data_IF_082211390408
#
_entry.id   IF_082211390408
#
_cell.length_a   1.000
_cell.length_b   1.000
_cell.length_c   1.000
_cell.angle_alpha   90.00
_cell.angle_beta   90.00
_cell.angle_gamma   90.00
#
_symmetry.space_group_name_H-M   'P 1'
#
loop_
_entity.id
_entity.type
_entity.pdbx_description
1 polymer ?
#
# COMPACT_ATOMS: atom_id res chain seq x y z
N UNK A 1 -0.72 -88.87 27.72
CA UNK A 1 -0.80 -88.89 27.05
C UNK A 1 -2.45 -88.87 26.66
N UNK A 2 -3.00 -87.28 26.98
CA UNK A 2 -3.24 -85.85 25.99
C UNK A 2 -3.49 -85.07 27.00
N UNK A 3 -3.16 -83.65 26.19
CA UNK A 3 -3.67 -82.37 26.69
C UNK A 3 -3.91 -81.77 27.63
N UNK A 4 -3.33 -81.17 27.90
CA UNK A 4 -4.21 -78.76 28.18
C UNK A 4 -4.43 -78.66 29.37
N UNK A 5 -3.40 -78.26 30.07
CA UNK A 5 -3.16 -76.50 30.93
C UNK A 5 -4.63 -76.28 31.29
N UNK A 6 -4.56 -76.69 32.70
CA UNK A 6 -5.65 -75.57 33.57
C UNK A 6 -5.13 -74.17 34.05
N UNK A 7 -6.47 -73.13 33.94
CA UNK A 7 -5.94 -71.81 34.00
C UNK A 7 -6.01 -71.83 35.71
N UNK A 8 -5.20 -70.65 36.37
CA UNK A 8 -5.54 -69.89 37.64
C UNK A 8 -5.83 -68.77 37.78
N UNK A 9 -6.76 -68.29 38.54
CA UNK A 9 -6.83 -66.80 38.44
C UNK A 9 -6.69 -65.82 38.90
N UNK A 10 -5.88 -64.93 39.15
CA UNK A 10 -5.71 -64.22 40.30
C UNK A 10 -6.79 -62.75 39.64
N UNK A 11 -7.55 -62.16 40.85
CA UNK A 11 -8.34 -60.93 40.61
C UNK A 11 -7.37 -59.96 40.91
N UNK A 12 -7.72 -58.62 39.88
CA UNK A 12 -7.43 -57.76 39.99
C UNK A 12 -8.43 -56.52 40.01
N UNK A 13 -9.02 -55.58 41.26
CA UNK A 13 -10.06 -54.88 40.84
C UNK A 13 -9.42 -53.77 40.28
N UNK A 14 -10.27 -53.30 39.05
CA UNK A 14 -10.39 -52.21 38.35
C UNK A 14 -11.35 -50.40 39.07
N UNK A 15 -10.60 -49.95 40.05
CA UNK A 15 -10.46 -48.95 40.41
C UNK A 15 -11.06 -47.82 38.92
N UNK A 16 -12.22 -47.30 39.44
CA UNK A 16 -13.15 -46.64 38.33
C UNK A 16 -13.09 -45.18 38.83
N UNK A 17 -11.87 -44.58 38.07
CA UNK A 17 -11.53 -43.11 37.70
C UNK A 17 -12.67 -42.76 36.71
N UNK A 18 -13.75 -41.81 37.55
CA UNK A 18 -14.65 -40.66 36.71
C UNK A 18 -13.67 -39.56 36.09
N UNK A 19 -13.29 -39.46 34.89
CA UNK A 19 -13.30 -38.04 33.94
C UNK A 19 -14.24 -37.47 33.88
N UNK A 20 -14.14 -36.10 34.98
CA UNK A 20 -15.30 -34.85 34.92
C UNK A 20 -14.04 -34.45 33.79
N UNK A 21 -14.66 -34.02 32.72
CA UNK A 21 -14.71 -33.60 31.15
C UNK A 21 -15.17 -32.35 31.34
N UNK A 22 -14.16 -31.14 31.82
CA UNK A 22 -14.71 -29.74 31.73
C UNK A 22 -14.65 -29.43 30.56
N UNK A 23 -16.11 -28.69 30.51
CA UNK A 23 -16.18 -28.12 28.74
C UNK A 23 -14.86 -26.87 28.49
N UNK A 24 -13.98 -27.74 27.64
CA UNK A 24 -13.01 -26.24 27.30
C UNK A 24 -14.16 -25.32 26.91
N UNK A 25 -13.76 -23.86 26.90
CA UNK A 25 -14.65 -22.92 26.25
C UNK A 25 -13.44 -22.08 25.24
N UNK A 26 -13.84 -22.50 23.65
CA UNK A 26 -13.13 -22.42 23.15
C UNK A 26 -13.84 -20.47 23.09
N UNK A 27 -12.93 -19.99 23.40
CA UNK A 27 -12.84 -18.44 23.10
C UNK A 27 -12.74 -18.48 21.62
N UNK A 28 -14.37 -18.46 20.73
CA UNK A 28 -13.65 -17.72 19.19
C UNK A 28 -13.31 -16.56 19.03
N UNK A 29 -12.18 -15.93 19.04
CA UNK A 29 -11.14 -14.93 18.88
C UNK A 29 -12.32 -14.67 17.72
N UNK A 30 -12.63 -13.10 18.24
CA UNK A 30 -13.45 -12.94 16.85
C UNK A 30 -12.43 -11.89 16.24
N UNK A 31 -12.11 -12.21 14.69
CA UNK A 31 -11.16 -11.44 13.92
C UNK A 31 -11.52 -10.40 13.81
N UNK A 32 -11.19 -9.52 14.13
CA UNK A 32 -11.15 -7.80 14.14
C UNK A 32 -11.41 -7.49 12.47
N UNK A 33 -12.35 -6.55 12.04
CA UNK A 33 -13.00 -6.32 11.32
C UNK A 33 -12.01 -5.21 10.74
N UNK A 34 -11.20 -5.92 9.39
CA UNK A 34 -9.95 -5.29 8.61
C UNK A 34 -10.31 -3.96 8.31
N UNK A 35 -9.27 -3.30 8.64
CA UNK A 35 -9.50 -2.04 7.91
C UNK A 35 -8.33 -1.79 6.39
N UNK A 36 -8.32 -2.34 5.40
CA UNK A 36 -7.90 -2.64 3.89
C UNK A 36 -8.10 -1.51 3.36
N UNK A 37 -6.85 -1.09 2.49
CA UNK A 37 -6.79 0.08 1.36
C UNK A 37 -7.03 -0.98 0.09
N UNK A 38 -7.29 -0.08 -1.23
CA UNK A 38 -8.06 1.10 -1.23
C UNK A 38 -9.41 1.96 -1.25
N UNK A 39 -10.04 2.84 -1.18
CA UNK A 39 -10.89 2.54 -0.32
C UNK A 39 -11.89 3.87 -1.90
N UNK A 40 -13.28 3.93 -1.85
CA UNK A 40 -13.54 4.99 -2.46
C UNK A 40 -14.07 5.81 -1.48
N UNK A 41 -13.40 7.55 -1.89
CA UNK A 41 -13.69 8.44 -1.35
C UNK A 41 -14.80 9.36 -1.91
N UNK A 42 -15.76 9.59 -0.83
CA UNK A 42 -17.31 10.12 -0.41
C UNK A 42 -16.40 11.51 -0.25
N UNK A 43 -16.66 12.51 -1.27
CA UNK A 43 -16.12 14.20 -1.14
C UNK A 43 -16.97 14.42 0.38
N UNK A 44 -18.09 14.21 -0.05
CA UNK A 44 -19.49 15.19 0.94
C UNK A 44 -20.27 13.99 2.22
N UNK A 45 -19.23 12.54 2.05
CA UNK A 45 -19.33 11.99 3.15
C UNK A 45 -18.14 11.88 3.87
N UNK A 46 -17.16 12.69 3.81
CA UNK A 46 -16.22 12.84 4.72
C UNK A 46 -15.88 13.85 5.82
N UNK A 47 -15.78 13.39 6.71
CA UNK A 47 -15.62 14.57 8.14
C UNK A 47 -14.78 15.17 7.73
N UNK A 48 -15.05 16.92 7.94
CA UNK A 48 -14.49 17.92 7.55
C UNK A 48 -13.58 18.15 9.03
N UNK A 49 -12.46 18.21 8.65
CA UNK A 49 -11.54 18.67 10.11
C UNK A 49 -10.13 18.81 10.21
N UNK A 50 -10.41 20.83 9.91
CA UNK A 50 -9.64 21.53 9.79
C UNK A 50 -8.66 21.63 11.13
N UNK A 51 -8.35 20.72 12.44
CA UNK A 51 -7.60 20.83 13.12
C UNK A 51 -7.23 20.06 12.92
N UNK A 52 -6.84 18.45 12.04
CA UNK A 52 -5.75 17.88 12.11
C UNK A 52 -4.56 18.10 11.90
N UNK A 53 -3.13 17.68 12.23
CA UNK A 53 -2.00 18.31 12.11
C UNK A 53 -2.27 18.61 10.21
N UNK A 54 -1.13 19.84 10.80
CA UNK A 54 -0.86 19.76 8.96
C UNK A 54 0.40 19.23 8.19
N UNK A 55 0.14 18.87 6.96
CA UNK A 55 1.09 18.02 6.75
C UNK A 55 2.18 19.04 6.11
N UNK A 56 3.42 18.85 6.65
CA UNK A 56 4.91 19.93 6.10
C UNK A 56 5.53 18.69 5.48
N UNK A 57 6.22 19.60 3.95
CA UNK A 57 6.95 18.52 3.06
C UNK A 57 8.10 19.11 2.81
N UNK A 58 9.34 18.18 2.92
CA UNK A 58 10.50 18.66 3.03
C UNK A 58 11.27 18.10 1.92
N UNK A 59 10.75 18.32 0.54
CA UNK A 59 11.68 17.65 -0.47
C UNK A 59 12.49 18.16 -1.53
N UNK A 60 14.03 17.58 -1.47
CA UNK A 60 15.20 18.75 -2.53
C UNK A 60 14.44 18.83 -3.65
N UNK A 61 15.14 19.89 -4.31
CA UNK A 61 15.05 20.21 -5.47
C UNK A 61 15.89 19.41 -6.61
N UNK A 62 17.02 18.95 -6.07
CA UNK A 62 17.69 18.08 -7.01
C UNK A 62 17.63 17.08 -6.15
N UNK A 63 17.69 15.64 -6.70
CA UNK A 63 18.10 14.24 -6.81
C UNK A 63 18.03 13.81 -7.07
N UNK A 64 19.82 12.45 -7.23
CA UNK A 64 19.41 11.40 -8.30
C UNK A 64 18.40 10.36 -7.61
N UNK A 65 17.95 9.94 -8.48
CA UNK A 65 17.34 8.94 -7.71
C UNK A 65 17.58 7.06 -9.24
N UNK A 66 17.12 6.28 -8.61
CA UNK A 66 17.32 4.92 -9.41
C UNK A 66 15.47 4.33 -8.97
N UNK A 67 15.51 4.32 -10.80
CA UNK A 67 14.27 3.87 -10.74
C UNK A 67 13.99 2.07 -11.50
N UNK A 68 13.48 0.96 -10.38
CA UNK A 68 13.41 -0.56 -10.99
C UNK A 68 12.34 -0.96 -11.04
N UNK A 69 12.02 -1.69 -11.48
CA UNK A 69 11.23 -3.02 -11.71
C UNK A 69 10.87 -3.60 -9.77
N UNK A 70 9.57 -3.30 -9.30
CA UNK A 70 9.61 -4.47 -8.57
C UNK A 70 9.08 -5.63 -9.03
N UNK A 71 9.47 -6.96 -9.61
CA UNK A 71 9.09 -8.26 -9.90
C UNK A 71 9.10 -8.81 -8.21
N UNK A 72 7.97 -9.54 -8.22
CA UNK A 72 7.11 -10.25 -6.77
C UNK A 72 7.66 -12.20 -7.22
N UNK A 73 7.70 -12.32 -8.40
CA UNK A 73 8.11 -13.70 -9.61
C UNK A 73 9.29 -13.87 -9.73
N UNK A 74 9.93 -13.30 -9.89
CA UNK A 74 11.54 -13.51 -10.33
C UNK A 74 12.04 -15.06 -10.16
N UNK A 75 12.17 -15.24 -8.80
CA UNK A 75 12.16 -16.53 -8.62
C UNK A 75 11.26 -18.08 -9.37
N UNK A 76 10.45 -17.90 -10.12
CA UNK A 76 9.44 -18.22 -10.50
C UNK A 76 10.27 -18.46 -12.34
N UNK A 77 10.13 -19.77 -13.10
CA UNK A 77 10.81 -20.38 -13.93
C UNK A 77 10.30 -19.23 -15.46
N UNK A 78 9.40 -18.46 -15.61
CA UNK A 78 8.88 -17.58 -16.01
C UNK A 78 8.18 -16.06 -15.50
N UNK A 79 9.46 -15.87 -14.50
CA UNK A 79 8.79 -14.36 -13.93
C UNK A 79 9.64 -12.98 -14.38
N UNK A 80 9.79 -13.29 -15.67
CA UNK A 80 9.55 -11.97 -16.14
C UNK A 80 8.81 -12.00 -17.55
N UNK A 81 7.96 -12.52 -17.84
CA UNK A 81 7.20 -12.77 -18.80
C UNK A 81 5.51 -12.68 -18.36
N UNK A 82 5.41 -12.85 -17.20
CA UNK A 82 4.06 -12.66 -16.79
C UNK A 82 3.78 -11.76 -15.10
N UNK A 83 3.47 -10.14 -15.97
CA UNK A 83 3.15 -9.14 -14.77
C UNK A 83 1.96 -9.28 -14.18
N UNK A 84 2.13 -9.44 -12.68
CA UNK A 84 1.10 -9.58 -12.04
C UNK A 84 0.48 -8.00 -11.55
N UNK A 85 -0.97 -8.15 -10.79
CA UNK A 85 -1.48 -6.67 -10.17
C UNK A 85 -0.36 -6.11 -9.23
N UNK A 86 0.42 -7.15 -8.58
CA UNK A 86 1.36 -7.26 -7.46
C UNK A 86 2.47 -6.33 -7.44
N UNK A 87 3.08 -6.02 -8.92
CA UNK A 87 3.96 -5.65 -9.18
C UNK A 87 3.77 -4.51 -9.84
N UNK A 88 5.45 -3.25 -9.78
CA UNK A 88 4.79 -1.95 -9.58
C UNK A 88 6.54 -1.37 -10.42
N UNK A 89 6.54 -0.16 -10.51
CA UNK A 89 7.98 0.65 -10.62
C UNK A 89 8.13 1.21 -9.83
N UNK A 90 9.02 1.35 -8.82
CA UNK A 90 9.21 2.13 -7.59
C UNK A 90 10.83 2.98 -8.06
N UNK A 91 10.56 4.51 -7.46
CA UNK A 91 11.89 5.55 -7.84
C UNK A 91 12.41 5.24 -5.78
N UNK A 92 13.57 5.29 -5.86
CA UNK A 92 14.46 4.62 -4.43
C UNK A 92 14.56 6.28 -3.88
N UNK A 93 14.43 6.55 -2.77
CA UNK A 93 14.89 7.42 -2.18
C UNK A 93 15.96 7.03 -1.41
N UNK A 94 17.20 8.11 -1.57
CA UNK A 94 18.38 8.53 -0.31
C UNK A 94 18.05 8.18 0.79
N UNK A 95 17.70 7.83 2.12
CA UNK A 95 17.40 8.00 3.16
C UNK A 95 17.99 9.03 3.35
N UNK A 96 16.72 9.65 4.11
CA UNK A 96 16.74 11.33 4.57
C UNK A 96 16.84 11.87 4.23
N UNK A 97 17.21 11.77 2.53
CA UNK A 97 16.71 13.42 1.61
C UNK A 97 15.54 13.81 1.41
N UNK A 98 15.02 13.43 1.86
CA UNK A 98 12.96 13.95 1.60
C UNK A 98 12.12 12.81 2.38
N UNK A 99 11.71 13.83 3.24
CA UNK A 99 10.78 13.59 4.58
C UNK A 99 9.74 14.53 4.50
N UNK A 100 8.15 13.84 5.38
CA UNK A 100 6.83 14.73 5.43
C UNK A 100 7.39 14.85 7.52
N UNK A 101 6.58 15.71 7.76
CA UNK A 101 6.58 15.99 9.12
C UNK A 101 4.61 16.26 9.69
N UNK A 102 4.24 15.22 9.95
CA UNK A 102 2.67 14.98 10.77
C UNK A 102 3.04 15.27 12.06
N UNK A 103 2.01 16.05 12.49
CA UNK A 103 2.16 16.45 14.31
C UNK A 103 3.56 15.89 14.84
N UNK A 104 4.16 16.82 14.37
CA UNK A 104 5.98 16.84 14.94
C UNK A 104 6.49 15.39 14.48
N UNK A 105 5.66 14.31 13.91
CA UNK A 105 6.85 13.05 14.04
C UNK A 105 7.23 13.70 12.27
N UNK A 106 8.67 13.22 12.12
CA UNK A 106 9.42 13.21 11.10
C UNK A 106 9.16 11.84 10.22
N UNK A 107 8.64 11.71 9.20
CA UNK A 107 8.24 9.95 8.24
C UNK A 107 9.44 9.88 7.20
N UNK A 108 10.16 9.72 7.00
CA UNK A 108 11.25 9.83 6.08
C UNK A 108 10.47 8.76 4.60
N UNK A 109 10.64 9.50 3.35
CA UNK A 109 10.23 9.28 1.97
C UNK A 109 11.14 8.04 1.38
N UNK A 110 10.62 6.95 1.69
CA UNK A 110 11.08 5.14 1.04
C UNK A 110 11.43 5.76 -0.17
N UNK A 111 9.97 5.53 -0.72
CA UNK A 111 9.93 5.46 -2.60
C UNK A 111 8.82 6.01 -2.87
N UNK A 112 8.57 6.77 -4.19
CA UNK A 112 7.62 6.45 -4.74
C UNK A 112 7.34 5.76 -5.99
N UNK A 113 6.17 5.36 -6.11
CA UNK A 113 5.50 4.03 -7.24
C UNK A 113 4.00 5.10 -7.83
N UNK A 114 4.11 3.72 -9.06
CA UNK A 114 2.66 4.11 -9.85
C UNK A 114 1.63 3.13 -9.76
N UNK A 115 0.70 3.02 -10.39
CA UNK A 115 -0.85 1.93 -10.36
C UNK A 115 -1.71 2.78 -11.39
N UNK A 116 -1.64 2.36 -12.77
CA UNK A 116 -2.22 2.35 -13.80
C UNK A 116 -3.90 2.03 -13.43
N UNK A 117 -4.74 2.68 -13.63
CA UNK A 117 -6.09 3.38 -13.45
C UNK A 117 -5.53 3.78 -11.75
N UNK A 118 -6.20 4.53 -11.21
CA UNK A 118 -6.38 4.81 -9.49
C UNK A 118 -6.87 3.82 -8.99
N UNK A 119 -5.85 3.17 -7.93
CA UNK A 119 -6.50 2.26 -6.77
C UNK A 119 -7.81 3.18 -5.84
N UNK A 120 -7.91 3.73 -5.47
CA UNK A 120 -8.73 4.88 -5.10
C UNK A 120 -9.64 5.20 -5.96
N UNK A 121 -10.69 5.19 -5.51
CA UNK A 121 -11.67 6.15 -6.00
C UNK A 121 -11.83 7.58 -5.70
N UNK A 122 -12.55 8.72 -6.47
CA UNK A 122 -13.07 9.79 -5.64
C UNK A 122 -14.62 10.00 -6.53
N UNK A 123 -15.74 10.15 -5.09
CA UNK A 123 -17.32 9.80 -5.70
C UNK A 123 -17.42 9.21 -6.74
N UNK A 124 -16.83 7.54 -6.48
CA UNK A 124 -17.13 6.74 -7.45
C UNK A 124 -16.30 6.83 -8.77
N UNK A 125 -15.63 7.57 -8.85
CA UNK A 125 -14.52 8.06 -9.96
C UNK A 125 -13.31 7.56 -10.10
N UNK A 126 -12.63 6.97 -10.91
CA UNK A 126 -11.52 5.91 -10.58
C UNK A 126 -10.28 7.56 -11.93
N UNK A 127 -9.86 7.39 -11.60
CA UNK A 127 -8.60 8.41 -12.12
C UNK A 127 -7.95 7.20 -13.42
N UNK A 128 -7.07 7.92 -14.69
CA UNK A 128 -6.25 7.13 -15.18
C UNK A 128 -4.93 6.60 -14.52
N UNK A 129 -4.86 7.20 -13.22
CA UNK A 129 -3.40 6.93 -12.71
C UNK A 129 -3.43 7.44 -11.47
N UNK A 130 -2.61 6.53 -10.33
CA UNK A 130 -2.45 7.13 -8.99
C UNK A 130 -1.16 6.90 -8.86
N UNK A 131 -0.78 7.91 -7.98
CA UNK A 131 0.81 7.83 -7.39
C UNK A 131 0.94 7.54 -6.17
N UNK A 132 1.97 6.91 -5.63
CA UNK A 132 1.65 6.49 -4.08
C UNK A 132 2.99 7.35 -3.77
N UNK A 133 2.88 7.93 -2.60
CA UNK A 133 5.04 8.73 -1.68
C UNK A 133 4.86 7.47 -0.31
N UNK A 134 5.43 6.71 -0.66
CA UNK A 134 5.71 6.20 0.66
C UNK A 134 6.63 6.42 1.80
N UNK A 135 6.54 7.01 2.73
CA UNK A 135 6.67 7.13 4.04
C UNK A 135 7.48 6.44 5.33
N UNK A 136 8.02 5.91 5.77
CA UNK A 136 8.60 5.63 6.98
C UNK A 136 8.74 6.37 8.27
N UNK A 137 8.13 6.15 9.50
CA UNK A 137 8.46 6.62 10.81
C UNK A 137 9.60 6.10 11.42
N UNK A 138 9.57 7.15 12.98
CA UNK A 138 11.09 6.41 13.63
C UNK A 138 10.44 5.02 14.38
N UNK A 139 9.28 4.48 13.84
CA UNK A 139 9.42 2.86 15.05
C UNK A 139 8.91 2.35 13.62
N UNK A 140 8.99 2.86 12.67
CA UNK A 140 8.11 1.92 11.08
C UNK A 140 6.54 1.85 10.94
N UNK A 141 6.62 3.09 11.39
CA UNK A 141 5.05 3.92 10.83
C UNK A 141 5.31 3.72 9.53
N UNK A 142 3.83 3.39 8.78
CA UNK A 142 3.84 4.03 7.67
C UNK A 142 2.64 5.12 7.05
N UNK A 143 3.58 6.22 6.22
CA UNK A 143 2.56 6.94 5.88
C UNK A 143 2.59 6.76 4.60
N UNK A 144 1.37 6.81 4.03
CA UNK A 144 1.23 7.14 2.49
C UNK A 144 0.85 8.04 1.91
N UNK A 145 1.67 9.21 0.91
CA UNK A 145 0.39 9.90 0.42
C UNK A 145 -0.13 9.83 -1.19
N UNK A 146 -1.21 9.66 -0.98
CA UNK A 146 -1.54 9.07 -2.22
C UNK A 146 -2.19 10.65 -3.10
N UNK A 147 -1.83 10.65 -4.59
CA UNK A 147 -2.38 11.66 -5.40
C UNK A 147 -2.80 11.24 -6.51
N UNK A 148 -3.79 11.00 -7.16
CA UNK A 148 -4.81 10.93 -8.81
C UNK A 148 -4.05 11.77 -9.62
N UNK A 149 -3.74 11.02 -10.96
CA UNK A 149 -3.40 11.95 -11.99
C UNK A 149 -4.15 11.91 -13.22
N UNK A 150 -4.52 12.78 -14.17
CA UNK A 150 -5.16 12.06 -15.07
C UNK A 150 -3.98 13.13 -16.53
N UNK A 151 -4.86 12.84 -17.44
CA UNK A 151 -4.20 13.85 -18.58
C UNK A 151 -4.24 15.10 -19.00
N UNK A 152 -3.74 16.23 -19.05
CA UNK A 152 -3.98 17.34 -19.48
C UNK A 152 -2.64 18.88 -19.66
N UNK A 153 -1.76 17.92 -18.64
CA UNK A 153 -0.59 18.64 -18.60
C UNK A 153 0.44 18.62 -20.08
N UNK A 154 1.15 19.85 -19.72
CA UNK A 154 2.59 20.18 -21.09
C UNK A 154 3.67 19.42 -21.00
N UNK A 155 3.52 18.38 -19.79
CA UNK A 155 5.24 17.45 -19.59
C UNK A 155 5.80 18.45 -18.93
N UNK A 156 6.89 18.30 -18.46
CA UNK A 156 8.21 18.63 -17.33
C UNK A 156 8.09 18.31 -16.47
N UNK A 157 7.01 17.41 -15.76
CA UNK A 157 6.95 17.62 -14.46
C UNK A 157 8.19 16.01 -13.64
N UNK A 158 8.22 15.96 -12.49
CA UNK A 158 8.72 14.82 -12.27
C UNK A 158 7.89 13.48 -12.54
N UNK A 159 6.55 13.57 -12.40
CA UNK A 159 5.78 11.98 -12.67
C UNK A 159 6.20 12.26 -14.36
N UNK A 160 6.21 13.09 -14.99
CA UNK A 160 6.05 12.82 -16.58
C UNK A 160 7.33 12.04 -16.50
N UNK A 161 8.77 12.59 -16.38
CA UNK A 161 10.23 12.21 -16.19
C UNK A 161 10.19 10.73 -15.82
N UNK A 162 9.41 10.34 -14.36
CA UNK A 162 9.62 8.97 -13.89
C UNK A 162 8.62 8.00 -14.94
N UNK A 163 7.85 8.91 -15.41
CA UNK A 163 6.45 7.88 -16.21
C UNK A 163 7.24 7.27 -17.68
N UNK A 164 8.79 8.07 -17.95
CA UNK A 164 8.68 8.20 -19.50
C UNK A 164 10.29 7.30 -19.12
N UNK A 165 10.81 6.65 -17.74
CA UNK A 165 11.92 6.04 -17.60
C UNK A 165 11.52 5.01 -16.85
N UNK A 166 11.02 4.25 -17.17
CA UNK A 166 10.34 2.68 -16.93
C UNK A 166 11.44 1.63 -17.14
N UNK A 167 12.01 1.03 -16.52
CA UNK A 167 12.93 -0.21 -17.05
C UNK A 167 12.16 -1.87 -16.95
N UNK A 168 12.65 -2.47 -18.40
CA UNK A 168 11.75 -3.40 -18.61
C UNK A 168 11.56 -4.58 -17.63
N UNK A 169 10.90 -4.92 -17.43
CA UNK A 169 10.72 -6.23 -16.46
C UNK A 169 12.27 -7.08 -16.31
N UNK A 170 12.73 -7.32 -15.22
CA UNK A 170 13.71 -7.69 -14.85
C UNK A 170 14.77 -7.10 -15.72
N UNK A 171 14.84 -5.99 -16.00
CA UNK A 171 16.25 -5.37 -16.75
C UNK A 171 16.57 -4.87 -15.41
N UNK A 172 17.98 -3.54 -16.23
CA UNK A 172 18.79 -3.51 -15.23
C UNK A 172 18.16 -1.68 -14.80
N UNK A 173 18.41 -2.07 -13.49
CA UNK A 173 17.81 -0.53 -13.04
C UNK A 173 18.12 0.60 -13.73
N UNK A 174 17.23 2.03 -13.74
CA UNK A 174 17.62 2.95 -14.79
C UNK A 174 17.84 4.38 -13.63
N UNK A 175 18.66 5.44 -13.91
CA UNK A 175 19.20 6.30 -13.41
C UNK A 175 18.06 7.65 -13.96
N UNK A 176 17.63 8.21 -12.58
CA UNK A 176 16.91 9.67 -13.21
C UNK A 176 17.66 10.67 -12.38
N UNK A 177 18.79 11.34 -12.89
CA UNK A 177 19.00 12.79 -12.82
C UNK A 177 18.96 14.06 -12.22
N UNK A 178 18.88 14.05 -11.22
CA UNK A 178 18.87 15.85 -10.63
C UNK A 178 16.88 15.97 -11.02
N UNK A 179 16.24 15.08 -10.21
CA UNK A 179 14.74 14.78 -10.06
C UNK A 179 14.48 16.50 -9.20
N UNK A 180 13.58 16.93 -9.36
CA UNK A 180 12.97 18.00 -9.00
C UNK A 180 11.60 17.61 -7.91
N UNK A 181 12.09 16.94 -6.80
CA UNK A 181 11.41 16.41 -5.79
C UNK A 181 10.22 17.59 -4.98
N UNK A 182 10.94 18.76 -4.56
CA UNK A 182 9.88 20.06 -4.29
C UNK A 182 9.06 20.52 -5.03
N UNK A 183 8.80 20.20 -6.32
CA UNK A 183 7.65 20.42 -7.28
C UNK A 183 6.52 19.17 -7.14
N UNK A 184 7.24 17.82 -6.76
CA UNK A 184 6.17 16.81 -7.18
C UNK A 184 4.86 17.22 -6.54
N UNK A 185 4.45 17.63 -5.28
CA UNK A 185 3.35 18.18 -4.77
C UNK A 185 2.90 18.72 -4.72
N UNK A 186 1.64 19.58 -4.77
CA UNK A 186 0.37 20.57 -5.16
C UNK A 186 1.00 21.44 -4.11
N UNK A 187 0.81 22.66 -4.59
CA UNK A 187 0.65 23.91 -3.20
C UNK A 187 -0.37 23.73 -2.09
N UNK A 188 -1.60 23.19 -2.88
CA UNK A 188 -2.67 23.00 -1.81
C UNK A 188 -2.70 21.43 -1.42
N UNK A 189 -2.42 21.01 -0.22
CA UNK A 189 -2.26 19.92 0.52
C UNK A 189 -3.45 19.35 1.16
N UNK A 190 -4.70 20.07 0.63
CA UNK A 190 -5.72 19.03 1.73
C UNK A 190 -5.93 17.88 1.04
N UNK A 191 -5.95 17.08 1.88
CA UNK A 191 -5.94 16.06 2.02
C UNK A 191 -7.40 15.45 2.68
N UNK A 192 -8.12 13.61 2.06
CA UNK A 192 -8.60 12.89 2.75
C UNK A 192 -7.28 11.84 3.36
N UNK A 193 -7.99 11.93 4.35
CA UNK A 193 -7.20 10.93 5.58
C UNK A 193 -8.29 9.92 6.22
N UNK A 194 -7.47 8.72 5.98
CA UNK A 194 -7.96 7.56 7.22
C UNK A 194 -7.16 6.39 6.99
N UNK A 195 -7.09 5.18 8.57
CA UNK A 195 -6.19 4.17 8.65
C UNK A 195 -6.50 3.11 7.54
N UNK A 196 -5.54 3.13 7.14
CA UNK A 196 -5.98 1.46 6.06
C UNK A 196 -4.55 0.54 6.14
N UNK A 197 -4.48 0.05 4.68
CA UNK A 197 -3.34 -1.29 4.49
C UNK A 197 -2.41 -0.53 3.64
N UNK A 198 -1.55 -1.72 3.83
CA UNK A 198 -0.80 -1.42 1.75
C UNK A 198 -1.63 -1.93 0.97
N UNK A 199 -1.54 -1.60 -0.34
CA UNK A 199 -2.62 -2.25 -1.32
C UNK A 199 -1.78 -3.18 -2.30
N UNK A 200 -0.75 -3.51 -2.30
CA UNK A 200 0.20 -4.91 -2.46
C UNK A 200 0.46 -6.06 -1.21
N UNK A 201 0.41 -7.16 -1.43
CA UNK A 201 0.97 -8.22 -0.26
C UNK A 201 2.35 -8.17 0.20
N UNK A 202 2.08 -7.79 1.55
CA UNK A 202 0.84 -8.55 2.77
C UNK A 202 -0.01 -7.70 2.84
N UNK A 203 -0.71 -6.57 2.07
CA UNK A 203 -1.40 -5.77 2.80
C UNK A 203 -1.82 -5.50 3.99
N UNK A 204 -0.49 -5.20 4.97
CA UNK A 204 -0.21 -4.92 6.21
C UNK A 204 -1.11 -3.50 6.59
N UNK A 205 -1.44 -3.67 7.85
CA UNK A 205 -2.06 -2.68 8.70
C UNK A 205 -0.87 -2.46 9.64
N UNK A 206 -1.49 -1.27 10.40
CA UNK A 206 -1.70 0.04 9.93
C UNK A 206 -1.08 1.13 8.76
N UNK A 207 -1.18 1.64 8.44
CA UNK A 207 -1.29 2.93 6.99
C UNK A 207 -2.04 3.91 7.26
N UNK A 208 -1.09 5.16 7.14
CA UNK A 208 -1.95 6.21 8.05
C UNK A 208 -1.51 6.62 6.41
N UNK A 209 -3.14 6.69 5.48
CA UNK A 209 -3.29 7.68 4.41
C UNK A 209 -3.37 8.44 4.16
N UNK A 210 -2.84 9.47 3.69
CA UNK A 210 -3.68 10.84 3.15
C UNK A 210 -3.26 11.23 1.74
N UNK A 211 -4.96 10.88 1.18
CA UNK A 211 -4.92 11.16 -0.27
C UNK A 211 -5.05 12.42 -0.52
N UNK A 212 -4.67 13.22 -1.16
CA UNK A 212 -4.87 14.75 -2.32
C UNK A 212 -5.97 14.80 -2.92
N UNK A 213 -6.35 15.60 -2.63
CA UNK A 213 -7.47 16.28 -2.98
C UNK A 213 -7.22 16.72 -4.56
N UNK A 214 -6.31 17.37 -4.72
CA UNK A 214 -5.79 18.13 -6.05
C UNK A 214 -5.10 16.80 -7.14
N UNK A 215 -5.78 16.84 -8.08
CA UNK A 215 -5.67 16.20 -8.94
C UNK A 215 -4.25 16.54 -10.09
N UNK A 216 -3.62 15.42 -10.06
CA UNK A 216 -2.08 16.33 -10.90
C UNK A 216 -2.58 15.84 -12.36
N UNK A 217 -2.01 16.97 -13.06
CA UNK A 217 -2.08 16.35 -14.95
C UNK A 217 -0.58 16.85 -15.26
N UNK A 218 -0.85 15.26 -16.04
CA UNK A 218 0.72 15.07 -16.95
C UNK A 218 0.45 14.85 -18.40
N UNK A 219 1.36 14.85 -18.95
CA UNK A 219 1.21 14.40 -20.64
C UNK A 219 0.61 13.29 -20.96
N UNK A 220 -0.14 13.34 -22.10
CA UNK A 220 -0.84 11.67 -22.67
C UNK A 220 0.23 10.94 -23.23
N UNK A 221 1.80 11.28 -23.56
CA UNK A 221 2.67 10.25 -23.85
C UNK A 221 2.93 9.41 -22.95
N UNK A 222 3.53 10.50 -21.80
CA UNK A 222 3.83 9.85 -20.17
C UNK A 222 2.89 8.77 -20.22
N UNK A 223 1.29 9.27 -19.67
CA UNK A 223 0.77 8.07 -19.37
C UNK A 223 0.60 7.13 -20.14
N UNK A 224 0.72 6.80 -21.95
CA UNK A 224 0.27 6.05 -22.59
C UNK A 224 1.96 5.10 -22.38
N UNK A 225 2.61 5.72 -22.25
CA UNK A 225 3.97 4.77 -22.00
C UNK A 225 4.14 4.01 -20.51
N UNK A 226 4.14 4.19 -19.54
CA UNK A 226 3.67 3.68 -18.23
C UNK A 226 2.57 2.60 -18.63
N UNK A 227 1.26 2.88 -19.16
CA UNK A 227 -0.15 2.11 -19.02
C UNK A 227 0.27 1.07 -20.14
N UNK A 228 1.15 0.68 -21.31
CA UNK A 228 1.48 0.09 -21.97
C UNK A 228 2.46 -0.87 -21.60
N UNK A 229 3.03 -0.53 -19.93
CA UNK A 229 3.66 -1.90 -18.98
C UNK A 229 2.89 -2.48 -18.49
N UNK A 230 1.63 -1.86 -18.45
CA UNK A 230 1.01 -2.71 -17.42
C UNK A 230 -0.45 -3.20 -17.48
N UNK A 231 -0.55 -3.81 -19.38
CA UNK A 231 -1.61 -4.37 -20.21
C UNK A 231 -2.58 -4.80 -19.33
N UNK A 232 -2.87 -5.01 -18.39
CA UNK A 232 -3.70 -6.02 -17.58
C UNK A 232 -4.39 -5.06 -16.35
N UNK A 233 -3.33 -4.12 -15.78
CA UNK A 233 -3.09 -2.65 -15.17
C UNK A 233 -2.71 -3.85 -13.61
N UNK A 234 -2.53 -2.75 -12.86
CA UNK A 234 -1.51 -2.66 -10.92
C UNK A 234 -2.67 -2.54 -10.14
N UNK A 235 -3.75 -2.06 -10.33
CA UNK A 235 -5.23 -1.38 -9.22
C UNK A 235 -5.47 -2.18 -8.59
N UNK A 236 -5.26 -2.54 -7.42
CA UNK A 236 -6.22 -3.03 -6.42
C UNK A 236 -7.77 -2.97 -6.25
N UNK A 237 -8.65 -3.99 -6.13
CA UNK A 237 -9.90 -3.55 -6.19
C UNK A 237 -10.42 -2.79 -4.69
N UNK A 238 -11.27 -2.03 -4.81
CA UNK A 238 -11.73 -1.32 -3.44
C UNK A 238 -12.36 -2.26 -2.64
N UNK A 239 -11.78 -1.98 -1.20
CA UNK A 239 -12.13 -2.60 -0.06
C UNK A 239 -12.92 -1.76 0.51
N UNK A 240 -14.05 -2.46 1.73
CA UNK A 240 -14.96 -1.98 2.12
C UNK A 240 -14.58 -0.84 3.33
N UNK A 241 -15.13 -0.08 3.62
CA UNK A 241 -14.87 1.00 4.59
C UNK A 241 -14.82 0.44 6.50
N UNK A 242 -16.17 -0.75 6.46
CA UNK A 242 -15.90 -0.83 7.84
C UNK A 242 -15.99 -0.38 9.04
N UNK A 243 -17.01 0.63 8.89
CA UNK A 243 -17.32 1.66 10.01
C UNK A 243 -16.07 3.04 10.17
N UNK A 244 -14.67 2.80 9.22
CA UNK A 244 -13.99 4.07 9.77
C UNK A 244 -14.65 5.13 8.95
N UNK A 245 -14.25 5.84 9.11
CA UNK A 245 -14.59 7.40 9.13
C UNK A 245 -13.29 7.89 8.09
N UNK A 246 -13.33 8.71 7.00
CA UNK A 246 -12.92 9.49 6.46
C UNK A 246 -13.21 10.68 6.93
N UNK A 247 -11.68 11.49 7.11
CA UNK A 247 -11.66 12.96 7.58
C UNK A 247 -11.49 13.75 6.45
N UNK A 248 -11.81 14.82 5.82
CA UNK A 248 -10.91 15.85 5.27
C UNK A 248 -10.36 17.34 5.87
N UNK A 249 -9.02 17.43 5.67
CA UNK A 249 -8.20 18.09 6.12
C UNK A 249 -7.79 19.34 5.04
N UNK A 250 -8.15 20.58 5.01
CA UNK A 250 -8.25 21.36 3.74
C UNK A 250 -6.62 22.25 4.18
N UNK A 251 -5.73 22.16 3.57
CA UNK A 251 -4.67 22.97 3.70
C UNK A 251 -4.15 23.47 2.04
N UNK A 252 -4.44 25.34 1.86
CA UNK A 252 -3.73 25.76 1.48
C UNK A 252 -2.56 26.27 1.11
#
# INVERSE_FOLDING_TARGET
>A
MPGLTRRSVLFAVPAAAAAIASPALISRATASTPHQSPIDIHRHGAVVSPHLPALHVHYPHSLDLEIRYESKDQSQPDGCEHRTAEETVLAEIPEGAAWVTLAGVRYNLANFHFHTRSEHRLDGHQFPLEQHWVHLGPNGEKLVIGQFIKTGGHGGTLQDQALATVPEECAEDVHLHAANLAAALPSDLSTFRYDGSLTTSPYSEPVSWLVLNHVREIKASSLAHFQSRFPDGDSRPLQALNGRTVKYRPQH
#
